data_IF_868327077346
#
_entry.id   IF_868327077346
#
_cell.length_a   1.000
_cell.length_b   1.000
_cell.length_c   1.000
_cell.angle_alpha   90.00
_cell.angle_beta   90.00
_cell.angle_gamma   90.00
#
_symmetry.space_group_name_H-M   'P 1'
#
loop_
_entity.id
_entity.type
_entity.pdbx_description
1 polymer ?
#
# COMPACT_ATOMS: atom_id res chain seq x y z
N UNK A 1 21.57 -12.60 18.41
CA UNK A 1 21.06 -12.34 16.92
C UNK A 1 20.35 -12.69 17.13
N UNK A 2 18.26 -11.90 16.89
CA UNK A 2 17.78 -12.50 16.42
C UNK A 2 17.42 -13.24 15.26
N UNK A 3 17.16 -14.20 14.62
CA UNK A 3 16.93 -14.85 13.11
C UNK A 3 15.87 -14.28 12.46
N UNK A 4 15.73 -13.34 12.19
CA UNK A 4 14.61 -12.16 11.48
C UNK A 4 14.97 -12.51 9.80
N UNK A 5 13.36 -13.34 8.82
CA UNK A 5 13.53 -13.75 7.70
C UNK A 5 12.70 -12.86 6.66
N UNK A 6 11.80 -12.16 7.38
CA UNK A 6 11.30 -11.12 6.55
C UNK A 6 10.05 -10.27 6.86
N UNK A 7 9.87 -8.99 6.50
CA UNK A 7 8.40 -8.34 7.22
C UNK A 7 7.11 -9.22 6.58
N UNK A 8 6.56 -9.59 7.92
CA UNK A 8 5.28 -10.43 7.73
C UNK A 8 4.16 -9.76 7.35
N UNK A 9 4.11 -8.31 7.65
CA UNK A 9 2.79 -7.28 7.27
C UNK A 9 3.31 -5.88 7.55
N UNK A 10 2.26 -4.66 6.64
CA UNK A 10 2.58 -4.02 6.97
C UNK A 10 0.74 -3.40 7.45
N UNK A 11 0.99 -2.38 8.37
CA UNK A 11 -0.75 -1.60 9.08
C UNK A 11 -0.91 -0.51 8.87
N UNK A 12 -2.17 -0.04 8.23
CA UNK A 12 -2.14 1.46 8.12
C UNK A 12 -3.81 1.76 8.42
N UNK A 13 -4.19 2.77 9.08
CA UNK A 13 -5.17 3.30 10.00
C UNK A 13 -6.35 4.05 8.95
N UNK A 14 -7.91 3.35 8.78
CA UNK A 14 -8.91 3.78 8.13
C UNK A 14 -9.71 4.73 8.90
N UNK A 15 -10.71 5.42 8.39
CA UNK A 15 -11.86 5.93 8.80
C UNK A 15 -13.14 4.94 8.63
N UNK A 16 -12.81 4.36 7.35
CA UNK A 16 -14.26 4.00 6.44
C UNK A 16 -13.86 2.72 5.61
N UNK A 17 -14.69 1.59 6.03
CA UNK A 17 -14.35 0.47 5.48
C UNK A 17 -14.79 0.22 4.16
N UNK A 18 -15.80 0.67 3.47
CA UNK A 18 -16.52 0.74 2.13
C UNK A 18 -15.56 1.35 1.23
N UNK A 19 -14.54 2.54 1.49
CA UNK A 19 -14.07 3.63 0.70
C UNK A 19 -12.99 2.91 0.99
N UNK A 20 -12.37 2.51 1.92
CA UNK A 20 -11.18 1.82 1.37
C UNK A 20 -10.97 0.63 0.88
N UNK A 21 -12.18 -0.79 0.86
CA UNK A 21 -12.03 -1.83 -0.08
C UNK A 21 -11.95 -1.26 -1.37
N UNK A 22 -12.79 0.21 -1.93
CA UNK A 22 -13.15 0.54 -3.31
C UNK A 22 -11.37 0.78 -3.30
N UNK A 23 -10.72 1.39 -2.62
CA UNK A 23 -9.05 1.60 -3.36
C UNK A 23 -8.16 0.49 -2.81
N UNK A 24 -8.18 -0.41 -2.19
CA UNK A 24 -7.21 -1.74 -1.69
C UNK A 24 -7.44 -2.46 -2.64
N UNK A 25 -8.97 -2.84 -2.81
CA UNK A 25 -9.53 -4.21 -3.10
C UNK A 25 -9.64 -3.90 -4.20
N UNK A 26 -10.15 -2.81 -5.02
CA UNK A 26 -10.89 -2.26 -6.17
C UNK A 26 -9.98 -1.52 -7.16
N UNK A 27 -9.42 -0.29 -6.53
CA UNK A 27 -8.27 0.64 -7.15
C UNK A 27 -7.10 -0.50 -7.53
N UNK A 28 -6.89 -0.68 -6.20
CA UNK A 28 -5.32 -1.44 -6.23
C UNK A 28 -5.45 -3.13 -6.69
N UNK A 29 -6.19 -3.36 -6.68
CA UNK A 29 -6.21 -5.00 -6.76
C UNK A 29 -5.94 -6.11 -6.06
N UNK A 30 -5.96 -5.77 -4.77
CA UNK A 30 -5.22 -6.71 -3.55
C UNK A 30 -6.55 -7.81 -3.26
N UNK A 31 -6.14 -8.95 -3.34
CA UNK A 31 -6.94 -9.73 -2.89
C UNK A 31 -7.12 -9.89 -1.19
N UNK A 32 -8.51 -9.15 -0.60
CA UNK A 32 -9.10 -10.01 0.32
C UNK A 32 -8.76 -11.22 0.82
N UNK A 33 -8.38 -10.91 2.48
CA UNK A 33 -8.83 -12.47 3.12
C UNK A 33 -9.46 -12.18 4.62
N UNK A 34 -10.24 -13.11 5.02
CA UNK A 34 -10.52 -12.78 5.93
C UNK A 34 -9.69 -12.90 7.51
N UNK A 35 -10.24 -11.87 8.39
CA UNK A 35 -9.48 -11.34 9.29
C UNK A 35 -9.60 -12.31 10.57
N UNK A 36 -8.78 -12.56 11.55
CA UNK A 36 -8.86 -13.78 12.31
C UNK A 36 -10.58 -13.56 13.31
N UNK A 37 -11.21 -14.73 13.64
CA UNK A 37 -11.94 -14.95 14.17
C UNK A 37 -12.29 -14.17 15.25
N UNK A 38 -10.77 -14.14 16.15
CA UNK A 38 -10.98 -14.27 17.15
C UNK A 38 -11.01 -12.33 17.53
N UNK A 39 -10.17 -11.83 16.57
CA UNK A 39 -10.58 -10.05 16.35
C UNK A 39 -11.74 -9.85 17.03
N UNK A 40 -12.60 -8.65 17.73
CA UNK A 40 -13.15 -7.71 18.24
C UNK A 40 -13.36 -6.55 17.74
N UNK A 41 -12.43 -6.85 16.28
CA UNK A 41 -12.66 -4.68 16.43
C UNK A 41 -12.11 -4.91 14.71
N UNK A 42 -12.51 -4.16 14.03
CA UNK A 42 -13.00 -3.64 12.38
C UNK A 42 -11.19 -4.05 12.23
N UNK A 43 -10.98 -4.87 11.14
CA UNK A 43 -9.75 -4.56 10.24
C UNK A 43 -10.12 -5.47 9.44
N UNK A 44 -9.23 -5.33 8.14
CA UNK A 44 -9.30 -5.50 6.87
C UNK A 44 -7.99 -6.31 6.38
N UNK A 45 -7.91 -7.62 6.10
CA UNK A 45 -7.08 -8.45 5.35
C UNK A 45 -6.67 -8.42 4.05
N UNK A 46 -5.47 -7.94 3.57
CA UNK A 46 -4.77 -8.28 2.41
C UNK A 46 -4.02 -9.02 2.05
N UNK A 47 -4.02 -10.33 1.33
CA UNK A 47 -2.80 -11.36 0.89
C UNK A 47 -2.25 -10.58 -0.54
N UNK A 48 -0.95 -10.49 -0.48
CA UNK A 48 0.21 -10.36 -1.58
C UNK A 48 0.53 -11.69 -1.43
N UNK A 49 0.48 -12.80 -1.07
CA UNK A 49 1.35 -13.86 -1.48
C UNK A 49 2.59 -14.19 -0.06
N UNK A 50 3.58 -13.21 -0.42
CA UNK A 50 4.77 -13.08 0.42
C UNK A 50 4.68 -12.22 1.63
N UNK A 51 3.16 -11.38 1.69
CA UNK A 51 3.37 -10.88 3.04
C UNK A 51 1.76 -9.74 2.92
N UNK A 52 1.64 -9.27 3.83
CA UNK A 52 -0.20 -8.72 4.08
C UNK A 52 0.01 -7.02 4.77
N UNK A 53 -1.39 -6.64 3.88
CA UNK A 53 -1.65 -5.53 4.31
C UNK A 53 -2.82 -5.64 5.14
N UNK A 54 -2.80 -4.76 6.29
CA UNK A 54 -3.79 -5.17 7.32
C UNK A 54 -4.13 -3.39 7.66
N UNK A 55 -5.64 -3.63 7.08
CA UNK A 55 -6.29 -1.69 7.62
C UNK A 55 -6.99 -2.16 9.00
N UNK A 56 -6.99 -0.89 9.75
CA UNK A 56 -7.23 -0.98 11.25
C UNK A 56 -8.40 -0.14 10.98
N UNK A 57 -9.42 0.02 11.43
CA UNK A 57 -10.40 1.10 11.28
C UNK A 57 -10.38 1.96 13.13
N UNK A 58 -10.05 2.92 13.10
CA UNK A 58 -10.60 3.99 13.55
C UNK A 58 -11.56 5.11 13.81
N UNK A 59 -11.62 5.87 14.48
CA UNK A 59 -12.54 7.17 14.45
C UNK A 59 -11.98 8.11 13.98
N UNK A 60 -10.35 8.32 13.94
CA UNK A 60 -9.78 9.37 12.91
C UNK A 60 -8.77 8.55 12.37
N UNK A 61 -8.07 9.59 11.30
CA UNK A 61 -7.39 8.89 10.05
C UNK A 61 -5.81 9.21 11.43
N UNK A 62 -4.84 8.58 10.73
CA UNK A 62 -3.86 8.83 11.50
C UNK A 62 -2.57 9.73 11.03
N UNK A 63 -2.16 10.98 11.44
CA UNK A 63 -1.11 11.77 11.04
C UNK A 63 -0.53 11.76 9.77
N UNK A 64 -0.26 12.68 9.17
CA UNK A 64 -0.12 12.52 7.54
C UNK A 64 1.57 12.64 8.46
N UNK A 65 2.52 12.28 7.67
CA UNK A 65 3.70 11.93 7.61
C UNK A 65 3.99 11.50 5.95
N UNK A 66 5.95 11.50 6.38
CA UNK A 66 6.30 10.77 5.31
C UNK A 66 6.19 9.01 5.53
N UNK A 67 6.23 8.57 6.32
CA UNK A 67 6.15 7.22 6.47
C UNK A 67 4.65 6.47 5.47
N UNK A 68 5.48 5.54 4.93
CA UNK A 68 5.13 4.95 3.90
C UNK A 68 5.45 3.24 3.92
N UNK A 69 4.68 2.45 3.35
CA UNK A 69 5.38 1.26 2.59
C UNK A 69 5.25 1.21 0.70
N UNK A 70 5.81 0.24 0.46
CA UNK A 70 5.87 0.29 -0.86
C UNK A 70 5.34 -0.80 -1.66
N UNK A 71 4.75 -0.60 -2.71
CA UNK A 71 4.16 -1.69 -3.32
C UNK A 71 4.69 -1.86 -4.70
N UNK A 72 5.45 -2.94 -5.09
CA UNK A 72 6.10 -3.18 -6.31
C UNK A 72 5.39 -3.76 -7.69
N UNK A 73 5.41 -3.07 -8.40
CA UNK A 73 4.53 -2.96 -9.81
C UNK A 73 5.90 -3.91 -10.77
N UNK A 74 5.15 -4.37 -11.81
CA UNK A 74 6.37 -4.50 -13.06
C UNK A 74 5.77 -3.46 -14.07
N UNK A 75 5.31 -2.36 -13.96
CA UNK A 75 5.21 -1.40 -15.31
C UNK A 75 4.62 -0.27 -14.32
N UNK A 76 5.80 0.94 -14.13
CA UNK A 76 5.38 1.89 -12.92
C UNK A 76 4.70 2.79 -14.08
N UNK A 77 4.81 2.81 -15.51
CA UNK A 77 4.36 3.96 -16.26
C UNK A 77 2.44 3.24 -16.52
N UNK A 78 2.43 2.11 -16.43
CA UNK A 78 0.93 1.47 -16.95
C UNK A 78 0.30 2.01 -15.29
N UNK A 79 1.08 1.50 -14.44
CA UNK A 79 0.55 2.38 -12.98
C UNK A 79 -0.01 4.05 -12.30
N UNK A 80 0.84 4.90 -13.59
CA UNK A 80 0.92 6.13 -13.49
C UNK A 80 -0.38 6.31 -13.86
N UNK A 81 -0.79 5.48 -15.63
CA UNK A 81 -1.58 5.80 -15.96
C UNK A 81 -3.05 5.91 -15.22
N UNK A 82 -3.01 4.14 -14.46
CA UNK A 82 -4.39 3.67 -13.86
C UNK A 82 -4.61 4.85 -12.88
N UNK A 83 -4.09 4.92 -12.35
CA UNK A 83 -4.15 5.98 -11.10
C UNK A 83 -4.69 7.57 -11.44
N UNK A 84 -4.05 7.82 -12.78
CA UNK A 84 -4.78 9.03 -13.37
C UNK A 84 -6.21 8.84 -14.06
N UNK A 85 -6.45 7.78 -14.62
CA UNK A 85 -7.87 7.43 -15.16
C UNK A 85 -8.55 7.55 -13.83
N UNK A 86 -8.49 7.02 -12.46
CA UNK A 86 -9.28 6.60 -11.24
C UNK A 86 -9.09 7.87 -10.68
N UNK A 87 -8.78 9.26 -11.33
CA UNK A 87 -8.44 10.63 -10.63
C UNK A 87 -7.89 10.62 -9.00
N UNK A 88 -6.85 9.91 -9.24
CA UNK A 88 -6.15 9.94 -7.57
C UNK A 88 -4.98 10.42 -8.02
N UNK A 89 -4.33 11.50 -7.19
CA UNK A 89 -3.16 12.40 -7.38
C UNK A 89 -1.81 11.53 -7.68
N UNK A 90 -1.01 11.67 -8.27
CA UNK A 90 0.45 11.59 -8.14
C UNK A 90 1.37 12.08 -7.91
N UNK A 91 2.43 12.04 -7.01
CA UNK A 91 3.39 12.63 -6.30
C UNK A 91 4.84 11.88 -6.97
N UNK A 92 5.71 12.61 -7.99
CA UNK A 92 6.90 12.49 -8.51
C UNK A 92 7.70 12.41 -6.97
N UNK A 93 8.95 12.02 -6.92
CA UNK A 93 9.98 11.98 -6.14
C UNK A 93 11.47 11.94 -6.52
N UNK A 94 12.13 11.98 -5.87
CA UNK A 94 13.54 11.95 -6.29
C UNK A 94 13.94 10.82 -6.73
N UNK A 95 14.79 10.96 -7.63
CA UNK A 95 15.28 9.36 -8.65
C UNK A 95 16.45 8.54 -7.93
N UNK A 96 15.84 7.34 -7.81
CA UNK A 96 16.58 6.04 -7.35
C UNK A 96 17.14 5.40 -8.86
N UNK A 97 18.89 5.08 -9.00
CA UNK A 97 19.31 4.81 -9.67
C UNK A 97 18.59 3.36 -10.02
N UNK A 98 17.85 2.99 -10.87
CA UNK A 98 17.05 1.48 -11.30
C UNK A 98 15.96 1.54 -11.01
N UNK A 99 15.57 2.48 -10.43
CA UNK A 99 14.06 2.07 -10.19
C UNK A 99 13.41 3.39 -10.69
N UNK A 100 11.76 3.01 -11.30
CA UNK A 100 11.02 4.20 -11.37
C UNK A 100 9.45 4.23 -10.65
N UNK A 101 9.78 4.84 -9.58
CA UNK A 101 8.92 4.76 -8.91
C UNK A 101 7.88 6.41 -8.76
N UNK A 102 6.73 6.43 -7.65
CA UNK A 102 6.08 7.88 -7.47
C UNK A 102 5.35 7.65 -6.33
N UNK A 103 4.91 8.10 -5.69
CA UNK A 103 3.61 8.23 -4.68
C UNK A 103 2.53 8.67 -4.89
N UNK A 104 1.27 7.60 -3.91
CA UNK A 104 0.20 8.17 -3.97
C UNK A 104 -0.42 8.05 -2.31
N UNK A 105 -1.44 8.76 -2.24
CA UNK A 105 -2.28 8.81 -0.98
C UNK A 105 -3.45 7.72 -1.06
N UNK A 106 -3.81 6.92 0.22
CA UNK A 106 -5.35 6.55 0.06
C UNK A 106 -6.31 7.43 0.45
N UNK A 107 -7.17 6.97 0.50
CA UNK A 107 -8.52 8.07 1.17
C UNK A 107 -8.00 8.61 2.25
N UNK A 108 -7.50 8.06 3.13
CA UNK A 108 -7.40 8.41 4.76
C UNK A 108 -6.14 9.33 5.30
N UNK A 109 -5.28 9.33 3.42
CA UNK A 109 -4.09 10.06 3.33
C UNK A 109 -2.72 8.97 4.18
N UNK A 110 -2.80 8.17 3.82
CA UNK A 110 -1.79 6.82 4.07
C UNK A 110 -0.67 7.37 2.62
N UNK A 111 0.44 6.97 2.95
CA UNK A 111 1.17 7.41 1.68
C UNK A 111 1.84 5.62 1.35
N UNK A 112 1.82 5.83 -0.17
CA UNK A 112 2.06 4.72 -0.81
C UNK A 112 3.07 4.72 -1.52
N UNK A 113 3.96 4.01 -1.53
CA UNK A 113 5.01 4.24 -2.64
C UNK A 113 4.86 2.88 -3.84
N UNK A 114 4.73 3.29 -4.97
CA UNK A 114 4.71 2.59 -6.60
C UNK A 114 5.92 2.28 -6.89
N UNK A 115 6.59 1.41 -6.97
CA UNK A 115 8.03 1.23 -7.76
C UNK A 115 7.86 0.05 -8.04
N UNK A 116 8.74 0.41 -9.23
CA UNK A 116 9.24 -0.74 -10.48
C UNK A 116 10.82 -0.53 -10.14
N UNK A 117 11.43 -1.83 -9.95
CA UNK A 117 12.87 -2.22 -10.20
C UNK A 117 13.32 -2.48 -11.77
N UNK A 118 13.55 -1.53 -12.48
CA UNK A 118 14.06 -2.16 -14.18
C UNK A 118 15.53 -3.00 -14.28
N UNK A 119 15.97 -2.86 -12.61
CA UNK A 119 17.24 -3.33 -12.51
C UNK A 119 17.48 -4.08 -10.82
N UNK A 120 17.93 -4.88 -10.20
CA UNK A 120 17.85 -4.97 -8.80
C UNK A 120 18.79 -3.79 -8.44
N UNK A 121 18.75 -3.32 -7.27
CA UNK A 121 19.52 -2.13 -6.15
C UNK A 121 20.88 -2.52 -5.79
N UNK A 122 22.08 -1.79 -6.26
CA UNK A 122 23.55 -2.38 -6.38
C UNK A 122 23.87 -3.02 -7.12
N UNK A 123 22.90 -3.18 -8.53
CA UNK A 123 23.66 -4.10 -9.59
C UNK A 123 24.36 -2.77 -9.98
#
# INVERSE_FOLDING_TARGET
>A
MLPISQIDHVSVIITDVERSRRFYGGLLGLKEIPKPSTFDFVAIWYDLGNMHVHLLQKEQADTISARHFALRVADAQAARAHFRQHHVEINETTLIPGADRFFVRDPDGNRIEIIQWVRPYLS
#
